data_IF_588384067602
#
_entry.id   IF_588384067602
#
_cell.length_a   1.000
_cell.length_b   1.000
_cell.length_c   1.000
_cell.angle_alpha   90.00
_cell.angle_beta   90.00
_cell.angle_gamma   90.00
#
_symmetry.space_group_name_H-M   'P 1'
#
loop_
_entity.id
_entity.type
_entity.pdbx_description
1 polymer ?
#
# COMPACT_ATOMS: atom_id res chain seq x y z
N UNK A 1 -15.87 -19.74 -0.48
CA UNK A 1 -14.84 -19.04 -0.67
C UNK A 1 -15.55 -18.72 -2.70
N UNK A 2 -15.66 -17.76 -2.64
CA UNK A 2 -15.99 -17.29 -3.48
C UNK A 2 -15.11 -16.81 -4.60
N UNK A 3 -14.45 -17.12 -5.39
CA UNK A 3 -13.83 -16.74 -6.57
C UNK A 3 -13.53 -15.34 -6.54
N UNK A 4 -12.43 -14.64 -6.11
CA UNK A 4 -12.73 -13.19 -6.17
C UNK A 4 -11.94 -13.15 -7.51
N UNK A 5 -12.37 -12.42 -8.34
CA UNK A 5 -12.22 -12.43 -9.47
C UNK A 5 -10.71 -11.91 -10.09
N UNK A 6 -10.00 -12.55 -10.98
CA UNK A 6 -8.45 -12.61 -11.03
C UNK A 6 -9.16 -10.85 -12.13
N UNK A 7 -7.74 -10.65 -12.49
CA UNK A 7 -7.48 -9.21 -13.11
C UNK A 7 -8.29 -9.07 -14.55
N UNK A 8 -9.43 -8.36 -14.48
CA UNK A 8 -9.82 -8.55 -16.25
C UNK A 8 -10.40 -7.05 -16.71
N UNK A 9 -9.59 -6.42 -18.07
CA UNK A 9 -9.96 -5.72 -18.65
C UNK A 9 -11.04 -6.06 -19.60
N UNK A 10 -12.36 -5.16 -19.45
CA UNK A 10 -13.50 -5.01 -20.58
C UNK A 10 -13.51 -4.37 -21.69
N UNK A 11 -13.13 -4.18 -22.92
CA UNK A 11 -13.48 -3.26 -23.76
C UNK A 11 -15.01 -2.96 -24.10
N UNK A 12 -15.22 -1.97 -23.86
CA UNK A 12 -16.48 -1.13 -24.34
C UNK A 12 -16.86 -0.50 -25.47
N UNK A 13 -16.49 -0.21 -26.57
CA UNK A 13 -16.82 0.84 -27.80
C UNK A 13 -14.96 1.26 -27.25
N UNK A 14 -15.33 2.54 -27.20
CA UNK A 14 -14.24 3.78 -26.84
C UNK A 14 -13.43 3.29 -25.15
N UNK A 15 -13.81 2.52 -24.29
CA UNK A 15 -14.16 2.65 -22.57
C UNK A 15 -13.60 1.09 -22.54
N UNK A 16 -12.40 1.57 -21.51
CA UNK A 16 -12.14 0.16 -21.34
C UNK A 16 -11.92 0.10 -19.76
N UNK A 17 -12.76 -0.83 -19.20
CA UNK A 17 -13.23 -1.16 -17.89
C UNK A 17 -12.08 -2.39 -16.73
N UNK A 18 -11.93 -1.86 -16.10
CA UNK A 18 -10.65 -2.41 -15.05
C UNK A 18 -11.82 -3.23 -14.14
N UNK A 19 -11.46 -4.60 -14.10
CA UNK A 19 -12.33 -5.21 -12.63
C UNK A 19 -11.51 -6.23 -12.08
N UNK A 20 -11.72 -6.42 -10.62
CA UNK A 20 -11.03 -7.30 -9.82
C UNK A 20 -9.62 -6.61 -9.30
N UNK A 21 -8.86 -7.41 -8.77
CA UNK A 21 -7.99 -6.72 -8.19
C UNK A 21 -5.99 -6.30 -8.79
N UNK A 22 -5.86 -5.07 -8.79
CA UNK A 22 -4.65 -4.81 -9.62
C UNK A 22 -3.55 -4.96 -8.11
N UNK A 23 -2.92 -5.94 -8.79
CA UNK A 23 -1.50 -6.68 -7.85
C UNK A 23 -0.55 -6.32 -8.25
N UNK A 24 0.69 -6.69 -7.58
CA UNK A 24 2.04 -7.27 -7.82
C UNK A 24 2.42 -7.27 -9.00
N UNK A 25 1.13 -9.08 -8.63
CA UNK A 25 1.61 -9.68 -9.98
C UNK A 25 0.74 -9.77 -10.91
N UNK A 26 -0.30 -8.59 -11.15
CA UNK A 26 -0.75 -8.66 -12.54
C UNK A 26 -0.28 -8.56 -13.74
N UNK A 27 -0.80 -8.91 -14.57
CA UNK A 27 0.45 -8.86 -16.12
C UNK A 27 -0.21 -7.94 -16.86
N UNK A 28 -0.33 -6.61 -16.50
CA UNK A 28 -0.57 -5.44 -17.80
C UNK A 28 0.11 -5.66 -19.12
N UNK A 29 1.07 -6.06 -19.48
CA UNK A 29 1.30 -6.04 -20.55
C UNK A 29 0.98 -6.64 -21.10
N UNK A 30 -0.44 -7.68 -20.98
CA UNK A 30 -1.25 -8.59 -22.10
C UNK A 30 -2.21 -7.80 -22.40
N UNK A 31 -2.92 -6.83 -21.50
CA UNK A 31 -3.52 -5.79 -22.11
C UNK A 31 -3.15 -4.45 -22.56
N UNK A 32 -2.29 -4.24 -22.73
CA UNK A 32 -1.39 -2.82 -23.20
C UNK A 32 -2.04 -2.68 -24.69
N UNK A 33 -2.14 -3.78 -25.67
CA UNK A 33 -2.61 -3.35 -26.79
C UNK A 33 -4.23 -3.14 -27.22
N UNK A 34 -5.01 -3.53 -25.98
CA UNK A 34 -6.41 -3.17 -25.76
C UNK A 34 -6.56 -1.67 -25.23
N UNK A 35 -5.67 -1.59 -23.78
CA UNK A 35 -5.70 -0.28 -23.06
C UNK A 35 -5.53 0.94 -23.84
N UNK A 36 -4.17 0.46 -24.54
CA UNK A 36 -3.49 2.08 -25.63
C UNK A 36 -4.77 2.42 -26.77
N UNK A 37 -5.91 1.88 -26.98
CA UNK A 37 -6.58 2.35 -27.88
C UNK A 37 -7.76 2.82 -27.04
N UNK A 38 -8.02 2.54 -25.91
CA UNK A 38 -8.89 3.32 -25.31
C UNK A 38 -8.82 4.60 -24.84
N UNK A 39 -9.79 5.71 -25.05
CA UNK A 39 -9.91 7.11 -24.93
C UNK A 39 -10.06 7.37 -23.52
N UNK A 40 -10.66 6.27 -22.56
CA UNK A 40 -11.12 6.34 -21.48
C UNK A 40 -10.78 4.73 -20.51
N UNK A 41 -10.36 4.75 -19.51
CA UNK A 41 -10.12 3.64 -18.60
C UNK A 41 -11.21 4.21 -17.24
N UNK A 42 -12.13 2.85 -17.36
CA UNK A 42 -13.19 3.38 -15.99
C UNK A 42 -12.15 2.40 -15.06
N UNK A 43 -11.54 2.84 -13.76
CA UNK A 43 -11.61 2.11 -12.31
C UNK A 43 -12.46 1.97 -11.54
N UNK A 44 -14.15 1.91 -11.88
CA UNK A 44 -15.25 1.27 -11.08
C UNK A 44 -15.38 0.15 -10.44
N UNK A 45 -14.69 -0.64 -11.14
CA UNK A 45 -14.84 -2.44 -10.92
C UNK A 45 -13.62 -2.97 -10.52
N UNK A 46 -12.88 -1.97 -9.71
CA UNK A 46 -11.71 -2.57 -8.85
C UNK A 46 -11.91 -2.29 -7.53
N UNK A 47 -11.66 -3.94 -7.38
CA UNK A 47 -12.14 -4.10 -5.47
C UNK A 47 -11.22 -3.88 -4.66
N UNK A 48 -9.53 -4.09 -4.65
CA UNK A 48 -8.48 -3.69 -4.50
C UNK A 48 -7.13 -3.23 -5.50
N UNK A 49 -6.18 -2.65 -4.85
CA UNK A 49 -5.01 -2.21 -5.63
C UNK A 49 -4.05 -2.22 -4.43
N UNK A 50 -2.86 -2.53 -5.15
CA UNK A 50 -1.63 -2.81 -4.65
C UNK A 50 -0.56 -0.83 -4.70
N UNK A 51 0.11 -0.55 -4.25
CA UNK A 51 1.06 0.73 -4.38
C UNK A 51 1.89 -0.07 -6.29
N UNK A 52 2.40 -1.16 -6.07
CA UNK A 52 3.19 -0.84 -7.56
C UNK A 52 2.67 -2.01 -8.62
N UNK A 53 1.08 -2.19 -8.32
CA UNK A 53 0.38 -2.36 -9.43
C UNK A 53 -0.39 -0.91 -9.65
N UNK A 54 -0.88 -0.52 -8.70
CA UNK A 54 -1.14 1.21 -9.98
C UNK A 54 -0.08 1.76 -10.07
N UNK A 55 1.19 1.88 -9.53
CA UNK A 55 2.66 2.50 -10.33
C UNK A 55 2.83 2.07 -11.48
N UNK A 56 3.03 0.65 -11.94
CA UNK A 56 2.86 0.00 -12.93
C UNK A 56 1.93 0.38 -13.70
N UNK A 57 0.87 0.45 -13.59
CA UNK A 57 -0.14 0.44 -14.54
C UNK A 57 -0.39 1.70 -14.81
N UNK A 58 -0.26 3.19 -13.93
CA UNK A 58 0.23 4.50 -14.16
C UNK A 58 1.11 4.56 -15.33
N UNK A 59 2.55 4.27 -15.15
CA UNK A 59 3.42 4.02 -16.18
C UNK A 59 3.36 3.41 -17.63
N UNK A 60 2.05 2.49 -17.60
CA UNK A 60 2.07 2.39 -18.93
C UNK A 60 1.14 2.95 -19.16
N UNK A 61 -0.12 3.75 -19.07
CA UNK A 61 -0.66 4.80 -19.38
C UNK A 61 -0.20 5.63 -19.49
N UNK A 62 0.78 6.02 -18.76
CA UNK A 62 1.51 7.13 -19.64
C UNK A 62 2.19 7.34 -20.32
N UNK A 63 2.74 6.05 -21.10
CA UNK A 63 3.67 6.07 -21.91
C UNK A 63 2.74 5.42 -23.49
N UNK A 64 1.37 5.90 -23.16
CA UNK A 64 0.54 5.85 -24.35
C UNK A 64 0.98 7.13 -25.33
N UNK A 65 0.55 6.45 -26.74
CA UNK A 65 0.64 7.79 -27.41
C UNK A 65 -0.76 8.68 -27.68
N UNK A 66 -1.71 8.23 -27.41
CA UNK A 66 -3.00 9.37 -27.08
C UNK A 66 -3.29 9.33 -25.91
N UNK A 67 -3.82 10.98 -25.47
CA UNK A 67 -4.26 11.05 -24.02
C UNK A 67 -4.86 9.93 -23.46
N UNK A 68 -5.40 9.62 -22.86
CA UNK A 68 -5.95 8.67 -21.72
C UNK A 68 -6.88 9.63 -20.51
N UNK A 69 -7.71 9.14 -20.60
CA UNK A 69 -8.87 10.47 -19.56
C UNK A 69 -8.93 8.73 -18.68
N UNK A 70 -8.84 8.90 -17.38
CA UNK A 70 -8.97 7.70 -16.05
C UNK A 70 -10.38 8.14 -15.59
N UNK A 71 -11.78 7.22 -15.38
CA UNK A 71 -13.02 7.54 -15.25
C UNK A 71 -13.49 6.87 -13.95
N UNK A 72 -14.24 7.28 -12.96
CA UNK A 72 -14.77 6.66 -11.79
C UNK A 72 -14.04 6.08 -10.96
N UNK A 73 -12.20 6.87 -10.40
CA UNK A 73 -11.46 6.34 -9.70
C UNK A 73 -12.42 6.97 -8.23
N UNK A 74 -11.88 5.16 -7.84
CA UNK A 74 -12.17 5.09 -5.99
C UNK A 74 -11.11 6.04 -5.25
N UNK A 75 -11.97 6.60 -4.18
CA UNK A 75 -11.18 7.38 -3.42
C UNK A 75 -10.54 7.23 -3.04
N UNK A 76 -9.75 5.82 -2.98
CA UNK A 76 -7.89 5.26 -1.97
C UNK A 76 -7.27 5.50 -2.91
N UNK A 77 -7.89 4.85 -4.70
CA UNK A 77 -7.07 4.74 -5.76
C UNK A 77 -6.68 6.33 -5.94
N UNK A 78 -7.50 7.21 -6.14
CA UNK A 78 -7.47 8.68 -6.36
C UNK A 78 -6.19 9.25 -5.12
N UNK A 79 -6.22 9.28 -4.02
CA UNK A 79 -5.38 9.69 -3.31
C UNK A 79 -4.03 9.08 -3.81
N UNK A 80 -3.99 7.48 -4.08
CA UNK A 80 -2.32 7.27 -4.49
C UNK A 80 -2.13 7.90 -5.23
N UNK A 81 -2.54 8.01 -6.84
CA UNK A 81 -2.59 8.18 -8.09
C UNK A 81 -1.91 9.93 -7.82
N UNK A 82 -2.24 10.66 -7.12
CA UNK A 82 -2.44 12.47 -6.65
C UNK A 82 -0.92 12.61 -6.18
N UNK A 83 -0.58 11.55 -5.32
CA UNK A 83 0.92 11.28 -5.02
C UNK A 83 1.96 10.97 -6.25
N UNK A 84 1.57 10.80 -7.38
CA UNK A 84 2.50 10.01 -8.50
C UNK A 84 2.72 11.09 -8.75
N UNK A 85 3.90 11.72 -9.71
CA UNK A 85 4.28 12.70 -10.53
C UNK A 85 3.35 12.70 -11.93
N UNK A 86 3.50 14.21 -11.79
CA UNK A 86 2.78 14.36 -13.82
C UNK A 86 1.43 13.66 -13.97
N UNK A 87 1.19 12.74 -12.66
CA UNK A 87 -0.44 12.45 -12.73
C UNK A 87 -1.52 14.40 -12.86
N UNK A 88 -2.48 13.52 -13.57
CA UNK A 88 -3.69 14.53 -14.09
C UNK A 88 -2.82 16.28 -14.86
N UNK A 89 -1.31 15.87 -15.33
CA UNK A 89 -1.24 16.11 -16.49
C UNK A 89 -0.93 15.53 -17.76
N UNK A 90 -0.46 14.96 -17.83
CA UNK A 90 -0.42 13.71 -18.97
C UNK A 90 -1.41 12.41 -18.62
N UNK A 91 -1.78 12.01 -18.26
CA UNK A 91 -2.89 10.98 -17.66
C UNK A 91 -4.12 12.05 -17.72
N UNK A 92 -5.17 12.24 -18.10
CA UNK A 92 -6.46 13.00 -17.83
C UNK A 92 -7.20 12.16 -16.75
N UNK A 93 -7.51 13.05 -16.24
CA UNK A 93 -9.28 12.85 -15.01
C UNK A 93 -10.28 13.37 -15.73
N UNK A 94 -11.06 12.42 -15.57
CA UNK A 94 -12.66 12.69 -16.32
C UNK A 94 -12.82 12.55 -14.84
N UNK A 95 -13.50 11.88 -14.15
CA UNK A 95 -14.16 11.93 -13.22
C UNK A 95 -13.48 11.15 -11.88
N UNK A 96 -13.73 11.37 -10.42
CA UNK A 96 -13.48 10.74 -9.59
C UNK A 96 -14.26 10.38 -8.27
N UNK A 97 -14.64 9.61 -7.21
CA UNK A 97 -15.41 9.53 -6.15
C UNK A 97 -14.92 10.38 -5.28
N UNK A 98 -15.61 11.37 -4.97
CA UNK A 98 -15.29 11.84 -3.35
C UNK A 98 -15.79 11.82 -2.40
N UNK A 99 -15.55 12.01 -1.12
CA UNK A 99 -16.28 11.36 0.37
C UNK A 99 -16.73 12.71 0.34
N UNK A 100 -17.80 12.70 0.77
CA UNK A 100 -19.00 14.53 1.39
C UNK A 100 -19.50 13.72 2.62
N UNK A 101 -19.52 14.61 3.57
CA UNK A 101 -20.24 14.55 4.66
C UNK A 101 -21.61 15.07 5.11
N UNK A 102 -22.92 14.99 5.16
CA UNK A 102 -23.88 15.45 4.92
C UNK A 102 -24.21 16.02 6.90
N UNK A 103 -25.03 17.15 6.53
CA UNK A 103 -24.98 17.98 7.93
C UNK A 103 -25.07 16.93 9.23
N UNK A 104 -26.44 15.65 9.05
CA UNK A 104 -26.75 14.79 9.89
C UNK A 104 -24.87 13.83 10.49
N UNK A 105 -23.81 14.05 9.74
CA UNK A 105 -22.80 13.03 10.02
C UNK A 105 -22.83 12.03 9.38
N UNK A 106 -23.79 11.26 8.06
CA UNK A 106 -23.78 10.68 6.72
C UNK A 106 -22.65 10.43 6.35
N UNK A 107 -21.87 9.88 5.89
CA UNK A 107 -21.07 9.53 4.87
C UNK A 107 -21.63 9.26 3.28
N UNK A 108 -21.29 9.65 2.15
CA UNK A 108 -21.79 9.36 1.45
C UNK A 108 -20.91 9.70 -0.11
N UNK A 109 -20.46 8.87 -0.89
CA UNK A 109 -19.70 8.91 -2.05
C UNK A 109 -20.60 9.77 -3.38
N UNK A 110 -19.49 10.67 -3.78
CA UNK A 110 -20.23 11.30 -5.16
C UNK A 110 -19.01 11.23 -6.24
N UNK A 111 -19.51 10.84 -7.59
CA UNK A 111 -18.78 11.31 -8.56
C UNK A 111 -18.45 12.93 -8.98
N UNK A 112 -17.24 13.05 -9.13
CA UNK A 112 -17.22 14.47 -9.08
C UNK A 112 -15.93 14.92 -10.45
N UNK A 113 -16.00 16.08 -10.74
CA UNK A 113 -14.73 16.32 -11.94
C UNK A 113 -13.60 17.15 -11.29
N UNK A 114 -12.60 17.12 -11.75
CA UNK A 114 -11.76 18.25 -11.24
C UNK A 114 -11.88 19.36 -11.51
N UNK A 115 -12.67 19.65 -12.84
CA UNK A 115 -13.54 20.97 -13.29
C UNK A 115 -14.23 21.64 -12.19
N UNK A 116 -14.87 20.68 -11.51
CA UNK A 116 -15.96 21.36 -11.05
C UNK A 116 -15.57 21.53 -9.43
N UNK A 117 -14.59 21.04 -8.96
CA UNK A 117 -14.19 20.96 -7.74
C UNK A 117 -13.40 22.60 -7.57
N UNK A 118 -12.26 21.89 -8.46
CA UNK A 118 -11.46 23.62 -9.07
C UNK A 118 -12.69 24.94 -8.75
N UNK A 119 -13.74 24.99 -9.37
CA UNK A 119 -14.91 26.23 -9.55
C UNK A 119 -15.37 26.38 -7.71
N UNK A 120 -15.74 24.81 -7.34
CA UNK A 120 -15.85 25.37 -5.87
C UNK A 120 -15.32 26.09 -5.02
N UNK A 121 -13.62 25.34 -5.77
CA UNK A 121 -12.77 26.13 -4.72
C UNK A 121 -12.65 27.44 -4.83
N UNK A 122 -12.76 28.02 -5.78
CA UNK A 122 -12.84 29.60 -6.62
C UNK A 122 -13.12 30.32 -5.54
N UNK A 123 -14.63 29.78 -5.58
CA UNK A 123 -16.03 30.52 -4.58
C UNK A 123 -15.71 30.32 -3.42
N UNK A 124 -15.58 29.20 -2.63
CA UNK A 124 -15.31 29.25 -1.65
C UNK A 124 -14.34 28.96 -0.65
N UNK A 125 -13.46 28.33 -1.10
CA UNK A 125 -11.98 28.54 -0.72
C UNK A 125 -11.66 27.07 -0.67
N UNK A 126 -10.68 26.31 0.30
CA UNK A 126 -10.22 25.24 0.17
C UNK A 126 -10.85 24.49 0.98
N UNK A 127 -11.51 24.50 2.06
CA UNK A 127 -12.47 23.62 2.58
C UNK A 127 -14.35 24.19 2.45
N UNK A 128 -14.53 23.44 1.80
CA UNK A 128 -15.78 23.48 0.72
C UNK A 128 -17.04 22.78 1.21
N UNK A 129 -18.84 23.24 0.63
CA UNK A 129 -19.37 22.83 0.88
C UNK A 129 -20.03 22.84 -0.52
N UNK A 130 -21.39 21.39 -0.90
CA UNK A 130 -22.24 21.49 -1.74
C UNK A 130 -23.20 22.32 -1.55
N UNK A 131 -24.00 22.40 -2.58
CA UNK A 131 -24.97 23.32 -2.75
C UNK A 131 -26.14 22.47 -1.84
N UNK A 132 -26.20 21.87 -1.24
CA UNK A 132 -27.17 20.70 -0.78
C UNK A 132 -26.74 21.07 0.94
N UNK A 133 -25.57 21.88 1.36
CA UNK A 133 -24.68 21.65 2.52
C UNK A 133 -24.21 20.22 3.18
N UNK A 134 -23.85 19.85 2.16
CA UNK A 134 -22.93 18.55 2.66
C UNK A 134 -21.48 18.90 2.28
N UNK A 135 -20.92 19.05 3.38
CA UNK A 135 -19.15 18.89 3.50
C UNK A 135 -18.26 18.45 2.69
N UNK A 136 -17.51 18.75 1.71
CA UNK A 136 -16.26 18.11 1.26
C UNK A 136 -15.83 17.22 2.05
N UNK A 137 -15.40 16.35 2.42
CA UNK A 137 -13.89 15.87 3.64
C UNK A 137 -12.52 16.28 2.69
N UNK A 138 -11.85 16.65 3.11
CA UNK A 138 -10.56 17.03 2.70
C UNK A 138 -10.60 18.55 2.45
N UNK A 139 -9.04 18.79 2.37
CA UNK A 139 -8.87 20.15 1.92
C UNK A 139 -8.82 19.89 0.06
N UNK A 140 -8.97 21.27 -0.59
CA UNK A 140 -9.19 20.59 -2.18
C UNK A 140 -7.58 21.34 -2.23
N UNK A 141 -6.91 21.97 -1.56
CA UNK A 141 -5.56 21.49 -2.11
C UNK A 141 -4.73 19.69 -2.47
N UNK A 142 -5.87 19.22 -1.63
CA UNK A 142 -4.59 18.13 -2.16
C UNK A 142 -5.87 17.54 -2.61
N UNK A 143 -7.77 17.15 -3.29
CA UNK A 143 -8.26 16.74 -3.96
C UNK A 143 -8.09 17.31 -5.59
N UNK A 144 -7.85 18.62 -5.60
CA UNK A 144 -7.49 19.13 -7.15
C UNK A 144 -6.32 19.35 -7.51
N UNK A 145 -4.84 19.37 -6.22
CA UNK A 145 -3.58 19.38 -6.61
C UNK A 145 -3.10 19.95 -8.08
N UNK A 146 -3.62 18.93 -9.58
CA UNK A 146 -2.94 19.09 -10.52
C UNK A 146 -3.78 20.11 -11.20
N UNK A 147 -4.73 21.05 -10.74
CA UNK A 147 -5.06 22.18 -11.14
C UNK A 147 -4.52 23.53 -10.33
N UNK A 148 -4.11 23.16 -9.10
CA UNK A 148 -3.91 24.08 -7.88
C UNK A 148 -1.70 23.37 -7.72
N UNK A 149 -1.04 23.83 -8.72
CA UNK A 149 0.41 23.75 -8.33
C UNK A 149 0.77 25.03 -7.30
N UNK A 150 -0.07 25.76 -7.20
CA UNK A 150 0.51 27.22 -6.23
C UNK A 150 -0.43 26.49 -4.64
N UNK A 151 0.52 26.55 -4.02
CA UNK A 151 -0.16 26.33 -2.75
C UNK A 151 -1.21 27.42 -1.91
N UNK A 152 -1.10 28.61 -2.34
CA UNK A 152 -2.17 29.61 -2.40
C UNK A 152 -3.12 29.68 -2.66
N UNK A 153 -3.66 28.83 -3.51
CA UNK A 153 -4.89 28.69 -3.80
C UNK A 153 -5.49 27.35 -4.60
N UNK A 154 -6.79 26.72 -3.36
CA UNK A 154 -7.55 27.43 -3.28
C UNK A 154 -7.53 28.55 -2.04
N UNK A 155 -7.31 29.92 -1.95
CA UNK A 155 -7.11 30.63 -0.05
C UNK A 155 -8.08 29.88 0.68
N UNK A 156 -7.20 29.70 1.74
CA UNK A 156 -7.47 29.27 3.09
C UNK A 156 -8.47 30.16 3.41
N UNK A 157 -10.21 29.71 3.59
CA UNK A 157 -11.11 30.36 4.04
C UNK A 157 -11.60 29.74 5.80
N UNK A 158 -10.44 30.23 6.92
CA UNK A 158 -10.56 30.36 7.92
C UNK A 158 -11.94 31.31 8.78
N UNK A 159 -12.68 30.37 9.09
CA UNK A 159 -14.16 31.38 9.54
C UNK A 159 -13.21 31.97 11.16
N UNK A 160 -12.84 31.42 12.13
CA UNK A 160 -12.23 31.80 13.15
C UNK A 160 -10.75 33.38 13.07
N UNK A 161 -10.97 34.53 13.83
CA UNK A 161 -9.92 34.99 13.48
C UNK A 161 -8.39 34.53 14.71
N UNK A 162 -8.86 33.82 15.11
CA UNK A 162 -7.47 32.98 15.74
C UNK A 162 -6.91 32.45 14.61
N UNK A 163 -7.18 31.17 14.01
CA UNK A 163 -7.04 30.51 13.13
C UNK A 163 -6.13 31.54 11.95
N UNK A 164 -7.33 32.57 11.34
CA UNK A 164 -6.19 33.50 10.10
C UNK A 164 -4.94 33.91 11.41
N UNK A 165 -5.06 34.20 12.29
CA UNK A 165 -3.65 34.75 12.90
C UNK A 165 -2.34 34.05 13.39
N UNK A 166 -2.83 32.92 13.42
CA UNK A 166 -2.17 31.41 13.63
C UNK A 166 -2.38 30.45 12.40
N UNK A 167 -2.04 30.59 10.70
CA UNK A 167 -2.28 30.15 9.66
C UNK A 167 -1.18 29.15 9.71
N UNK A 168 0.02 29.27 9.53
CA UNK A 168 1.31 28.30 10.02
C UNK A 168 0.97 26.92 10.76
N UNK A 169 0.45 27.36 11.87
CA UNK A 169 0.64 26.20 12.73
C UNK A 169 -0.92 25.67 12.64
N UNK A 170 -1.53 26.19 12.05
CA UNK A 170 -2.86 25.34 11.84
C UNK A 170 -2.73 24.51 10.53
N UNK A 171 -2.20 24.83 9.20
CA UNK A 171 -1.70 24.23 8.25
C UNK A 171 -1.01 23.27 8.45
N UNK A 172 0.26 23.33 9.75
CA UNK A 172 1.18 22.49 10.07
C UNK A 172 1.02 21.31 10.52
N UNK A 173 -0.26 21.33 11.65
CA UNK A 173 -0.56 20.58 12.16
C UNK A 173 -2.22 19.67 11.71
N UNK A 174 -2.46 20.41 10.39
CA UNK A 174 -3.21 19.48 9.38
C UNK A 174 -3.09 18.67 8.52
N UNK A 175 -1.62 19.47 7.68
CA UNK A 175 -0.75 18.74 6.60
C UNK A 175 -0.14 17.36 6.99
N UNK A 176 0.07 17.66 8.42
CA UNK A 176 1.21 16.40 9.39
C UNK A 176 -0.15 15.52 9.65
N UNK A 177 -1.56 15.47 9.91
CA UNK A 177 -2.45 14.49 10.28
C UNK A 177 -3.01 13.81 8.94
N UNK A 178 -2.83 14.64 7.93
CA UNK A 178 -3.35 14.42 7.03
C UNK A 178 -2.14 13.63 5.75
N UNK A 179 -1.01 13.51 6.14
CA UNK A 179 0.73 12.92 5.85
C UNK A 179 0.60 11.55 6.83
N UNK A 180 0.22 11.37 8.14
CA UNK A 180 -0.05 10.53 8.86
C UNK A 180 -0.59 9.46 8.18
N UNK A 181 -1.94 10.21 8.26
CA UNK A 181 -3.34 9.23 7.24
C UNK A 181 -2.76 8.43 6.24
N UNK A 182 -2.31 9.41 5.63
CA UNK A 182 -1.75 9.04 3.80
C UNK A 182 -0.54 7.63 4.64
N UNK A 183 0.35 8.12 4.48
CA UNK A 183 0.99 7.01 5.14
C UNK A 183 1.21 5.89 5.53
N UNK A 184 -0.02 5.90 6.42
CA UNK A 184 -0.77 4.52 7.19
C UNK A 184 -1.52 3.79 6.56
N UNK A 185 -2.27 4.39 5.42
CA UNK A 185 -2.73 3.73 4.02
C UNK A 185 -1.83 3.05 3.87
N UNK A 186 -1.17 3.62 2.76
CA UNK A 186 0.12 3.15 2.12
C UNK A 186 0.21 1.74 2.86
N UNK A 187 0.90 2.13 4.03
CA UNK A 187 1.55 0.99 4.64
C UNK A 187 0.13 -0.31 4.76
N UNK A 188 -1.04 -0.07 5.19
CA UNK A 188 -2.10 -0.84 5.12
C UNK A 188 -1.92 -1.90 3.65
N UNK A 189 -1.93 -0.99 2.74
CA UNK A 189 -1.87 -1.21 1.11
C UNK A 189 -0.75 -2.16 0.77
N UNK A 190 0.72 -1.59 1.62
CA UNK A 190 1.64 -2.28 1.68
C UNK A 190 1.83 -4.05 2.36
N UNK A 191 1.19 -4.03 3.39
CA UNK A 191 1.04 -4.61 4.37
C UNK A 191 0.11 -6.41 3.56
N UNK A 192 -0.93 -5.81 3.25
CA UNK A 192 -2.40 -6.67 2.27
C UNK A 192 -1.31 -7.11 1.26
N UNK A 193 -0.85 -6.59 0.79
CA UNK A 193 0.10 -6.82 -1.02
C UNK A 193 0.74 -8.02 -0.23
N UNK A 194 1.91 -8.06 0.50
CA UNK A 194 3.02 -8.65 1.15
C UNK A 194 2.56 -9.69 1.76
N UNK A 195 1.28 -9.78 2.30
CA UNK A 195 0.91 -10.72 3.09
C UNK A 195 0.34 -11.87 2.01
N UNK A 196 -0.75 -11.51 0.59
CA UNK A 196 -0.95 -12.15 -0.21
C UNK A 196 -0.22 -13.00 -0.71
N UNK A 197 1.27 -12.28 -1.40
CA UNK A 197 1.64 -12.67 -2.07
C UNK A 197 2.79 -13.86 -0.82
N UNK A 198 2.98 -13.57 0.27
CA UNK A 198 3.92 -14.89 1.04
C UNK A 198 2.73 -15.96 0.98
N UNK A 199 1.63 -16.03 1.04
CA UNK A 199 0.42 -16.77 1.72
C UNK A 199 0.20 -17.77 -0.13
N UNK A 200 0.25 -17.06 -0.86
CA UNK A 200 0.15 -17.38 -2.58
C UNK A 200 1.55 -18.48 -2.57
N UNK A 201 2.78 -17.64 -2.36
CA UNK A 201 3.81 -18.90 -2.41
C UNK A 201 4.23 -19.72 -1.82
N UNK A 202 3.97 -19.94 -0.50
CA UNK A 202 3.66 -21.05 0.41
C UNK A 202 2.84 -21.93 0.28
N UNK A 203 1.79 -21.27 -0.43
CA UNK A 203 0.62 -22.31 -0.57
C UNK A 203 1.27 -23.34 -1.77
N UNK A 204 1.69 -22.85 -2.77
CA UNK A 204 2.53 -23.11 -3.97
C UNK A 204 3.59 -23.83 -3.33
N UNK A 205 4.23 -24.00 -2.64
CA UNK A 205 5.76 -24.34 -2.06
C UNK A 205 4.88 -25.52 -1.41
N UNK A 206 4.31 -25.76 -0.17
CA UNK A 206 3.48 -26.71 0.18
C UNK A 206 2.93 -27.72 -0.87
N UNK A 207 2.09 -27.10 -1.72
CA UNK A 207 1.64 -28.07 -2.70
C UNK A 207 2.63 -28.92 -3.51
N UNK A 208 4.02 -28.72 -3.77
CA UNK A 208 4.59 -29.13 -5.03
C UNK A 208 5.84 -29.40 -3.99
N UNK A 209 6.15 -29.35 -2.71
CA UNK A 209 6.27 -30.31 -1.40
C UNK A 209 5.86 -32.00 -1.39
N UNK A 210 4.42 -31.38 -1.15
CA UNK A 210 3.93 -32.51 -0.48
C UNK A 210 3.58 -33.10 -1.81
N UNK A 211 3.63 -33.14 -3.39
CA UNK A 211 3.61 -34.02 -4.26
C UNK A 211 4.65 -34.75 -4.43
N UNK A 212 6.07 -33.98 -4.03
CA UNK A 212 7.04 -34.60 -4.11
C UNK A 212 7.26 -35.95 -3.37
N UNK A 213 6.80 -35.64 -1.77
CA UNK A 213 6.78 -36.73 -0.76
C UNK A 213 5.81 -37.77 -1.05
N UNK A 214 4.49 -37.27 -1.59
CA UNK A 214 3.86 -38.39 -1.82
C UNK A 214 4.73 -39.14 -3.01
N UNK A 215 5.01 -38.50 -4.03
CA UNK A 215 5.83 -39.36 -5.42
C UNK A 215 6.98 -39.89 -4.83
N UNK A 216 7.95 -39.84 -3.65
CA UNK A 216 9.08 -40.38 -3.02
C UNK A 216 8.79 -41.54 -2.81
N UNK A 217 7.77 -41.71 -1.67
CA UNK A 217 7.46 -43.43 -1.76
C UNK A 217 7.57 -44.33 -2.62
N UNK A 218 7.08 -44.18 -3.99
CA UNK A 218 7.15 -45.22 -4.84
C UNK A 218 8.91 -45.68 -5.63
N UNK A 219 9.47 -44.38 -4.88
CA UNK A 219 10.81 -44.58 -4.76
C UNK A 219 12.21 -45.19 -3.53
N UNK A 220 11.07 -44.67 -2.27
CA UNK A 220 11.67 -44.67 -0.73
C UNK A 220 10.24 -45.28 -0.47
N UNK A 221 10.29 -46.21 -0.16
CA UNK A 221 9.01 -46.60 0.74
C UNK A 221 9.19 -46.10 2.65
N UNK A 222 10.71 -46.35 2.09
CA UNK A 222 10.71 -45.63 3.89
C UNK A 222 11.08 -44.26 4.19
N UNK A 223 10.82 -43.45 3.21
CA UNK A 223 10.94 -41.80 3.68
C UNK A 223 9.57 -41.25 4.56
N UNK A 224 10.24 -40.71 5.21
CA UNK A 224 9.51 -40.14 6.72
C UNK A 224 9.51 -39.16 6.68
N UNK A 225 10.36 -38.04 5.70
CA UNK A 225 10.37 -36.85 6.15
C UNK A 225 8.95 -36.02 5.49
N UNK A 226 7.59 -35.48 6.51
CA UNK A 226 6.76 -34.55 5.45
C UNK A 226 6.77 -33.44 6.06
N UNK A 227 7.68 -32.45 5.16
CA UNK A 227 8.08 -30.91 6.02
C UNK A 227 6.50 -30.06 5.70
N UNK A 228 5.84 -30.68 4.66
CA UNK A 228 4.62 -30.32 3.78
C UNK A 228 3.37 -29.94 4.86
N UNK A 229 3.63 -31.02 6.26
CA UNK A 229 2.43 -30.56 7.38
C UNK A 229 3.26 -29.45 7.99
N UNK A 230 4.32 -29.04 8.35
CA UNK A 230 4.35 -27.99 9.33
C UNK A 230 4.33 -26.74 8.46
N UNK A 231 4.75 -26.63 6.99
CA UNK A 231 4.04 -25.79 6.21
C UNK A 231 2.64 -25.40 6.35
N UNK A 232 2.33 -26.56 6.11
CA UNK A 232 0.63 -26.26 6.42
C UNK A 232 0.23 -25.49 7.61
N UNK A 233 0.60 -25.85 8.84
CA UNK A 233 0.03 -25.43 10.18
C UNK A 233 1.06 -23.79 10.55
N UNK A 234 1.46 -23.20 9.44
CA UNK A 234 2.10 -21.94 9.70
C UNK A 234 0.51 -21.10 8.96
N UNK A 235 0.91 -20.86 7.83
CA UNK A 235 -0.04 -20.46 7.05
C UNK A 235 -1.62 -19.81 7.76
N UNK A 236 -2.20 -20.36 8.62
CA UNK A 236 -3.89 -19.62 9.71
C UNK A 236 -2.72 -18.55 10.50
N UNK A 237 -1.49 -19.02 11.18
CA UNK A 237 -0.92 -17.96 11.98
C UNK A 237 -0.27 -16.80 11.37
N UNK A 238 0.10 -17.02 9.58
CA UNK A 238 0.51 -15.89 9.11
C UNK A 238 -0.66 -14.97 8.69
N UNK A 239 -2.10 -15.36 8.21
CA UNK A 239 -2.36 -14.85 7.85
C UNK A 239 -3.68 -14.04 8.80
N UNK A 240 -3.60 -14.84 9.76
CA UNK A 240 -4.47 -14.21 11.46
C UNK A 240 -3.36 -12.68 11.43
N UNK A 241 -2.20 -13.06 11.90
CA UNK A 241 -1.76 -11.68 12.57
C UNK A 241 -1.15 -10.68 10.95
N UNK A 242 -1.15 -10.61 9.78
CA UNK A 242 -1.15 -9.98 8.76
C UNK A 242 -2.54 -9.34 8.76
N UNK A 243 -3.43 -9.88 8.73
CA UNK A 243 -5.18 -9.68 9.25
C UNK A 243 -5.29 -8.67 10.04
N UNK A 244 -4.42 -9.07 11.22
CA UNK A 244 -4.79 -8.25 12.25
C UNK A 244 -3.96 -6.84 12.14
N UNK A 245 -2.94 -6.68 11.90
CA UNK A 245 -2.49 -5.87 11.19
C UNK A 245 -2.84 -4.87 10.50
N UNK A 246 -2.95 -5.13 9.64
CA UNK A 246 -4.16 -4.72 8.28
C UNK A 246 -5.03 -3.98 9.36
N UNK A 247 -5.92 -4.36 9.81
CA UNK A 247 -6.84 -4.01 10.62
C UNK A 247 -6.87 -3.29 11.33
N UNK A 248 -5.42 -3.14 12.69
CA UNK A 248 -4.90 -1.87 13.06
C UNK A 248 -4.52 -1.10 12.52
N UNK A 249 -3.68 -0.81 11.23
CA UNK A 249 -3.52 0.17 10.59
C UNK A 249 -4.75 0.86 9.83
N UNK A 250 -5.52 -0.03 9.57
CA UNK A 250 -6.66 0.49 8.85
C UNK A 250 -7.92 1.49 9.68
N UNK A 251 -7.61 0.89 11.03
CA UNK A 251 -8.65 1.49 12.43
C UNK A 251 -7.93 3.06 12.37
N UNK A 252 -6.38 2.76 12.58
CA UNK A 252 -5.42 4.04 12.93
C UNK A 252 -5.73 5.15 11.97
N UNK A 253 -5.66 4.54 10.73
CA UNK A 253 -6.06 5.96 9.67
C UNK A 253 -7.50 6.54 9.56
N UNK A 254 -8.12 5.65 10.07
CA UNK A 254 -9.71 6.02 10.29
C UNK A 254 -9.55 6.74 11.31
N UNK A 255 -9.28 6.30 12.59
CA UNK A 255 -8.94 7.48 13.74
C UNK A 255 -8.18 8.88 12.99
N UNK A 256 -7.23 8.74 12.38
CA UNK A 256 -6.36 10.07 11.63
C UNK A 256 -6.97 11.20 11.00
N UNK A 257 -8.27 10.05 9.78
CA UNK A 257 -9.13 11.00 9.50
C UNK A 257 -10.16 11.61 10.52
N UNK A 258 -10.82 10.97 11.37
CA UNK A 258 -11.45 11.89 11.93
C UNK A 258 -11.19 12.56 12.94
N UNK A 259 -9.57 12.93 13.30
CA UNK A 259 -8.86 14.11 13.65
C UNK A 259 -8.70 15.19 12.92
N UNK A 260 -8.47 14.82 11.63
CA UNK A 260 -8.45 15.71 10.04
C UNK A 260 -9.67 16.46 9.78
N UNK A 261 -10.68 16.04 10.02
CA UNK A 261 -12.15 16.38 9.68
C UNK A 261 -12.64 17.13 11.10
N UNK A 262 -12.23 16.86 12.46
CA UNK A 262 -12.18 17.99 13.50
C UNK A 262 -11.37 19.11 13.20
N UNK A 263 -10.18 18.47 12.71
CA UNK A 263 -9.45 20.24 12.32
C UNK A 263 -10.42 20.87 11.36
N UNK A 264 -10.88 20.38 10.25
CA UNK A 264 -11.69 21.03 9.27
C UNK A 264 -13.08 21.79 10.02
N UNK A 265 -13.43 21.04 11.01
CA UNK A 265 -14.61 21.25 11.69
C UNK A 265 -14.51 22.48 12.42
N UNK A 266 -13.06 22.91 13.42
CA UNK A 266 -12.44 24.05 14.27
C UNK A 266 -12.37 25.12 12.71
N UNK A 267 -11.39 24.80 11.81
CA UNK A 267 -11.15 25.93 11.12
C UNK A 267 -12.34 26.82 10.35
N UNK A 268 -13.59 25.98 10.85
CA UNK A 268 -15.05 26.33 9.43
C UNK A 268 -15.82 27.09 10.63
N UNK A 269 -15.47 27.23 11.95
CA UNK A 269 -16.37 27.59 13.62
C UNK A 269 -16.02 28.63 13.79
N UNK A 270 -16.91 29.82 13.90
CA UNK A 270 -16.65 31.04 13.83
C UNK A 270 -16.47 31.49 15.46
N UNK A 271 -16.10 30.86 16.38
CA UNK A 271 -16.66 30.68 17.92
C UNK A 271 -15.06 30.66 18.91
N UNK A 272 -14.06 29.59 17.71
CA UNK A 272 -12.84 29.00 18.16
C UNK A 272 -11.80 29.90 18.90
N UNK A 273 -11.47 29.03 19.65
CA UNK A 273 -10.30 29.26 20.84
C UNK A 273 -9.24 28.66 20.37
N UNK A 274 -7.90 28.89 20.31
CA UNK A 274 -6.68 28.08 20.16
C UNK A 274 -6.48 26.78 20.91
N UNK A 275 -7.38 26.71 22.21
CA UNK A 275 -6.91 25.56 23.02
C UNK A 275 -7.46 24.25 22.41
N UNK A 276 -8.46 24.29 21.97
CA UNK A 276 -9.55 23.43 20.91
C UNK A 276 -8.83 22.57 19.77
N UNK A 277 -7.60 23.39 19.35
CA UNK A 277 -6.79 22.66 18.32
C UNK A 277 -5.79 21.85 18.80
N UNK A 278 -5.41 22.53 19.66
CA UNK A 278 -4.03 22.11 21.14
C UNK A 278 -4.70 20.72 21.53
N UNK A 279 -5.80 21.06 21.80
CA UNK A 279 -6.44 19.55 22.19
C UNK A 279 -6.99 18.24 21.64
N UNK A 280 -7.03 18.63 20.28
CA UNK A 280 -7.16 17.54 18.79
C UNK A 280 -5.73 17.01 18.95
N UNK A 281 -4.41 18.17 19.11
CA UNK A 281 -3.42 17.34 18.90
C UNK A 281 -2.82 16.62 20.01
N UNK A 282 -3.34 16.97 20.98
CA UNK A 282 -3.06 16.51 22.12
C UNK A 282 -3.26 14.67 22.52
N UNK A 283 -4.89 14.81 21.09
CA UNK A 283 -5.51 13.29 20.90
C UNK A 283 -4.89 13.00 20.20
N UNK A 284 -4.43 13.51 18.91
CA UNK A 284 -3.54 12.61 17.89
C UNK A 284 -2.20 12.17 18.47
N UNK A 285 -1.51 12.86 19.35
CA UNK A 285 0.13 11.99 19.88
C UNK A 285 -0.36 11.21 20.84
N UNK A 286 -1.50 11.32 22.02
CA UNK A 286 -1.80 9.84 22.62
C UNK A 286 -2.47 9.00 21.69
N UNK A 287 -3.36 8.91 20.63
CA UNK A 287 -3.40 7.64 19.93
C UNK A 287 -2.26 7.37 18.85
N UNK A 288 -1.42 7.83 18.72
CA UNK A 288 -0.16 7.20 18.00
C UNK A 288 0.85 6.11 18.70
N UNK A 289 0.22 6.42 19.74
CA UNK A 289 0.52 4.71 20.99
C UNK A 289 0.13 3.88 20.51
N UNK A 290 -0.72 3.63 19.84
CA UNK A 290 -1.08 2.36 18.79
C UNK A 290 -0.41 1.37 17.96
N UNK A 291 0.33 2.59 17.67
CA UNK A 291 1.08 2.15 16.22
C UNK A 291 2.58 1.23 17.08
N UNK A 292 2.82 1.06 18.00
CA UNK A 292 4.14 0.75 18.76
C UNK A 292 3.74 -0.28 18.63
N UNK A 293 2.81 -0.96 19.38
CA UNK A 293 2.45 -2.60 19.45
C UNK A 293 2.35 -3.19 17.96
N UNK A 294 1.94 -2.64 16.88
CA UNK A 294 1.76 -2.98 15.84
C UNK A 294 3.37 -3.19 14.87
N UNK A 295 4.00 -2.30 15.10
CA UNK A 295 5.20 -1.79 14.66
C UNK A 295 5.96 -3.70 15.47
N UNK A 296 6.08 -3.51 16.61
CA UNK A 296 6.49 -5.03 17.14
C UNK A 296 6.04 -6.62 16.67
N UNK A 297 4.64 -6.68 16.50
CA UNK A 297 3.73 -7.67 16.11
C UNK A 297 4.32 -7.67 14.78
N UNK A 298 4.56 -6.67 13.60
CA UNK A 298 5.50 -7.10 12.11
C UNK A 298 6.84 -7.81 12.49
N UNK A 299 7.28 -7.52 13.44
CA UNK A 299 8.90 -7.74 14.13
C UNK A 299 8.72 -9.07 14.03
N UNK A 300 8.27 -9.32 14.79
CA UNK A 300 7.68 -10.58 15.71
C UNK A 300 7.53 -11.64 14.10
N UNK A 301 6.58 -11.49 13.51
CA UNK A 301 5.94 -12.05 12.21
C UNK A 301 7.18 -12.53 11.52
N UNK A 302 7.71 -11.10 11.11
CA UNK A 302 9.08 -11.00 10.06
C UNK A 302 10.19 -11.95 10.24
N UNK A 303 10.27 -12.49 11.31
CA UNK A 303 11.89 -12.97 12.39
C UNK A 303 10.58 -14.20 12.01
N UNK A 304 10.35 -14.74 12.75
CA UNK A 304 9.05 -15.96 12.58
C UNK A 304 9.13 -16.43 11.15
N UNK A 305 8.68 -15.79 10.11
CA UNK A 305 8.55 -16.26 8.91
C UNK A 305 10.05 -16.05 8.00
N UNK A 306 10.75 -15.62 8.48
CA UNK A 306 12.11 -15.28 8.18
C UNK A 306 13.06 -16.87 8.85
N UNK A 307 12.54 -17.10 9.84
CA UNK A 307 13.38 -18.22 10.26
C UNK A 307 12.39 -19.70 9.50
N UNK A 308 10.96 -19.72 9.61
CA UNK A 308 10.56 -20.69 8.74
C UNK A 308 10.84 -21.04 7.27
N UNK A 309 11.23 -19.59 6.71
CA UNK A 309 11.33 -19.79 4.97
C UNK A 309 12.82 -20.38 5.12
N UNK A 310 13.65 -19.97 5.88
CA UNK A 310 15.01 -21.20 5.43
C UNK A 310 14.55 -22.90 5.78
N UNK A 311 13.83 -22.91 6.67
CA UNK A 311 13.97 -23.99 6.61
C UNK A 311 12.65 -25.30 6.15
N UNK A 312 11.96 -24.06 5.19
CA UNK A 312 11.60 -24.76 4.10
C UNK A 312 11.95 -25.13 2.65
N UNK A 313 13.05 -24.31 2.59
CA UNK A 313 14.01 -24.63 1.71
C UNK A 313 15.04 -26.00 1.70
N UNK A 314 14.95 -26.81 3.04
CA UNK A 314 15.85 -27.55 3.18
C UNK A 314 14.65 -28.97 2.64
N UNK A 315 15.13 -28.83 1.38
CA UNK A 315 14.54 -29.88 0.89
C UNK A 315 15.34 -31.06 0.30
N UNK A 316 16.82 -31.24 0.42
CA UNK A 316 17.81 -31.64 0.37
C UNK A 316 17.49 -33.65 0.62
N UNK A 317 17.15 -34.20 1.70
CA UNK A 317 16.86 -35.29 1.63
C UNK A 317 15.73 -35.87 0.76
N UNK A 318 14.76 -35.10 0.95
CA UNK A 318 13.87 -35.11 -0.72
C UNK A 318 14.54 -35.38 -1.69
N UNK A 319 15.34 -33.98 -2.37
CA UNK A 319 16.03 -34.03 -3.91
C UNK A 319 17.02 -35.32 -3.92
N UNK A 320 17.79 -35.56 -2.73
CA UNK A 320 18.70 -36.91 -2.76
C UNK A 320 18.15 -38.25 -3.41
N UNK A 321 17.13 -38.14 -2.55
CA UNK A 321 16.07 -39.36 -2.86
C UNK A 321 15.84 -39.58 -4.19
N UNK A 322 15.60 -38.63 -4.99
CA UNK A 322 15.38 -38.81 -6.27
C UNK A 322 16.46 -39.12 -7.25
N UNK A 323 17.42 -38.04 -6.78
CA UNK A 323 18.78 -38.09 -7.26
C UNK A 323 20.08 -39.65 -7.44
N UNK A 324 19.57 -39.90 -6.57
CA UNK A 324 20.13 -41.13 -6.18
C UNK A 324 19.59 -42.27 -6.43
N UNK A 325 18.32 -42.39 -7.03
CA UNK A 325 17.48 -43.07 -7.30
C UNK A 325 17.74 -43.89 -8.76
N UNK A 326 18.84 -45.05 -9.36
CA UNK A 326 19.69 -45.66 -10.70
C UNK A 326 17.57 -45.42 -12.01
N UNK A 327 16.91 -45.75 -11.61
CA UNK A 327 15.52 -45.59 -12.37
C UNK A 327 16.03 -47.29 -12.85
N UNK A 328 16.70 -48.01 -12.99
CA UNK A 328 16.75 -49.46 -13.81
C UNK A 328 15.73 -50.51 -13.42
N UNK A 329 15.03 -50.06 -11.93
CA UNK A 329 14.18 -51.20 -11.78
C UNK A 329 12.70 -50.56 -11.74
N UNK A 330 12.23 -49.47 -12.24
CA UNK A 330 11.13 -48.65 -12.64
C UNK A 330 10.27 -49.50 -13.79
N UNK A 331 9.76 -50.21 -13.58
CA UNK A 331 8.41 -50.68 -15.05
C UNK A 331 7.78 -49.24 -14.98
N UNK A 332 7.20 -49.11 -16.36
CA UNK A 332 6.32 -47.92 -16.62
C UNK A 332 5.22 -47.83 -16.29
N UNK A 333 4.42 -48.99 -15.25
CA UNK A 333 3.39 -48.73 -14.29
C UNK A 333 3.62 -48.20 -12.95
N UNK A 334 4.93 -48.03 -12.76
CA UNK A 334 5.48 -47.54 -11.58
C UNK A 334 5.82 -45.89 -11.87
N UNK A 335 6.21 -45.69 -12.81
CA UNK A 335 6.52 -44.41 -13.51
C UNK A 335 5.28 -43.26 -14.21
N UNK A 336 4.34 -44.08 -14.35
CA UNK A 336 2.91 -43.86 -14.60
C UNK A 336 2.29 -43.34 -13.46
N UNK A 337 2.98 -44.34 -12.71
CA UNK A 337 1.80 -44.08 -11.04
C UNK A 337 2.46 -43.01 -10.06
N UNK A 338 4.35 -42.72 -10.11
CA UNK A 338 4.86 -41.54 -10.20
C UNK A 338 4.28 -40.61 -10.56
N UNK A 339 4.20 -40.36 -11.83
CA UNK A 339 3.44 -39.28 -11.94
C UNK A 339 2.11 -38.62 -12.25
N UNK A 340 1.32 -39.82 -11.85
CA UNK A 340 0.09 -39.24 -11.14
C UNK A 340 0.59 -38.49 -9.97
N UNK A 341 1.03 -39.36 -9.08
CA UNK A 341 1.02 -38.69 -7.50
C UNK A 341 1.86 -37.60 -7.77
N UNK A 342 2.85 -37.03 -8.11
CA UNK A 342 3.04 -35.73 -8.79
C UNK A 342 2.30 -35.24 -9.40
N UNK A 343 1.33 -35.08 -10.06
CA UNK A 343 0.26 -34.41 -11.30
C UNK A 343 0.68 -34.16 -12.04
N UNK A 344 2.13 -35.01 -12.85
CA UNK A 344 2.50 -34.62 -14.34
C UNK A 344 1.33 -35.30 -14.77
N UNK A 345 2.00 -34.98 -16.47
CA UNK A 345 1.16 -35.88 -17.10
C UNK A 345 1.76 -37.32 -17.37
N UNK A 346 0.33 -37.89 -17.46
CA UNK A 346 0.82 -39.99 -17.46
C UNK A 346 1.06 -40.09 -19.21
N UNK A 347 0.36 -39.52 -19.85
CA UNK A 347 0.78 -39.96 -21.31
C UNK A 347 1.87 -39.76 -22.37
N UNK A 348 2.66 -39.01 -21.52
CA UNK A 348 3.80 -38.35 -22.46
C UNK A 348 5.17 -38.98 -21.21
N UNK A 349 6.25 -39.21 -21.92
CA UNK A 349 7.53 -39.30 -21.53
C UNK A 349 7.26 -40.09 -20.46
N UNK A 350 7.37 -41.38 -20.40
CA UNK A 350 7.36 -42.60 -19.58
C UNK A 350 8.92 -43.05 -19.54
N UNK A 351 9.88 -42.52 -19.50
CA UNK A 351 11.22 -42.95 -18.96
C UNK A 351 11.47 -42.15 -17.93
N UNK A 352 12.59 -42.85 -16.91
CA UNK A 352 13.09 -42.54 -16.17
C UNK A 352 13.95 -40.93 -15.85
N UNK A 353 14.15 -40.72 -17.13
CA UNK A 353 15.42 -39.87 -16.95
C UNK A 353 14.75 -38.61 -17.53
N UNK A 354 13.66 -38.42 -17.96
CA UNK A 354 12.64 -37.66 -18.21
C UNK A 354 11.80 -37.03 -16.94
N UNK A 355 11.57 -38.01 -16.61
CA UNK A 355 10.38 -37.72 -15.58
C UNK A 355 11.30 -37.17 -14.38
N UNK A 356 12.75 -37.81 -14.51
CA UNK A 356 13.75 -37.22 -13.46
C UNK A 356 13.91 -35.38 -13.78
N UNK A 357 13.62 -35.08 -14.82
CA UNK A 357 13.97 -33.84 -15.44
C UNK A 357 12.90 -32.84 -15.10
N UNK A 358 11.56 -33.52 -15.32
CA UNK A 358 10.68 -32.53 -14.58
C UNK A 358 10.66 -32.37 -13.37
N UNK A 359 10.66 -33.51 -12.38
CA UNK A 359 11.30 -33.63 -11.01
C UNK A 359 12.18 -32.63 -10.36
N UNK A 360 13.26 -32.50 -11.58
CA UNK A 360 14.55 -31.23 -10.94
C UNK A 360 14.00 -29.67 -11.41
N UNK A 361 12.75 -29.90 -12.64
CA UNK A 361 12.32 -28.89 -12.52
C UNK A 361 11.32 -28.10 -11.16
N UNK A 362 10.24 -29.11 -10.96
CA UNK A 362 9.55 -28.71 -9.51
C UNK A 362 10.68 -28.60 -8.18
N UNK A 363 12.04 -28.78 -7.90
CA UNK A 363 12.52 -28.40 -7.15
C UNK A 363 12.91 -27.34 -7.34
N UNK A 364 13.45 -26.40 -9.09
CA UNK A 364 13.83 -25.22 -9.39
C UNK A 364 12.51 -24.25 -8.77
N UNK A 365 11.35 -24.56 -9.37
CA UNK A 365 10.28 -23.69 -9.13
C UNK A 365 10.05 -23.58 -7.72
N UNK A 366 10.01 -24.28 -6.60
CA UNK A 366 10.10 -24.16 -5.38
C UNK A 366 11.23 -23.32 -4.63
N UNK A 367 12.38 -23.63 -5.53
CA UNK A 367 13.28 -22.31 -5.01
C UNK A 367 12.86 -21.14 -5.20
N UNK A 368 12.30 -20.86 -6.50
CA UNK A 368 12.27 -19.70 -6.83
C UNK A 368 10.98 -18.81 -6.18
N UNK A 369 9.74 -20.04 -5.81
CA UNK A 369 8.82 -19.43 -5.01
C UNK A 369 9.45 -19.02 -3.46
N UNK A 370 10.21 -19.33 -2.90
CA UNK A 370 11.62 -19.51 -1.57
C UNK A 370 12.14 -18.31 -1.91
N UNK A 371 12.36 -17.96 -3.04
CA UNK A 371 12.93 -16.59 -3.57
C UNK A 371 12.04 -15.21 -3.65
N UNK A 372 11.04 -15.41 -3.75
CA UNK A 372 9.37 -14.71 -3.78
C UNK A 372 9.36 -14.38 -2.78
N UNK A 373 8.92 -15.39 -1.75
CA UNK A 373 8.69 -15.32 -0.12
C UNK A 373 9.64 -15.03 0.69
N UNK A 374 10.97 -14.54 0.40
CA UNK A 374 12.65 -13.96 0.89
C UNK A 374 12.06 -11.94 0.79
N UNK A 375 12.13 -12.06 -0.78
CA UNK A 375 12.28 -10.85 -1.48
C UNK A 375 10.52 -9.89 -0.63
N UNK A 376 9.62 -10.64 -1.04
CA UNK A 376 8.27 -10.63 0.17
C UNK A 376 8.22 -9.87 1.62
N UNK A 377 9.22 -11.10 2.35
CA UNK A 377 9.34 -10.62 3.78
C UNK A 377 9.97 -9.19 3.89
N UNK A 378 11.19 -8.73 3.28
CA UNK A 378 10.87 -7.22 3.18
C UNK A 378 9.87 -6.27 3.33
N UNK A 379 8.73 -6.69 2.73
CA UNK A 379 7.74 -5.64 2.93
C UNK A 379 7.05 -5.48 4.25
N UNK A 380 7.27 -6.49 5.12
CA UNK A 380 6.71 -6.91 6.74
C UNK A 380 7.66 -5.61 7.58
N UNK A 381 9.29 -5.81 6.89
CA UNK A 381 10.20 -4.83 7.58
C UNK A 381 9.93 -3.20 7.02
N UNK A 382 9.94 -3.15 5.89
CA UNK A 382 9.34 -1.90 5.31
C UNK A 382 8.41 -0.83 6.46
N UNK A 383 6.79 -1.80 6.22
CA UNK A 383 6.27 -0.80 7.09
C UNK A 383 6.29 -1.25 8.64
N UNK A 384 7.17 -2.15 9.25
CA UNK A 384 7.21 -1.81 10.32
C UNK A 384 8.23 -0.54 10.36
N UNK A 385 9.28 0.03 10.09
CA UNK A 385 10.20 0.77 9.46
C UNK A 385 9.23 1.85 9.54
N UNK A 386 8.25 2.12 8.36
CA UNK A 386 7.77 3.51 8.52
C UNK A 386 6.84 3.65 9.92
N UNK A 387 6.03 2.94 10.45
CA UNK A 387 5.34 2.78 12.05
C UNK A 387 6.50 3.33 12.66
N UNK A 388 7.58 3.42 12.85
CA UNK A 388 8.45 3.77 13.48
C UNK A 388 9.02 4.76 13.78
N UNK A 389 9.19 5.41 12.36
CA UNK A 389 9.50 6.51 11.86
C UNK A 389 8.60 7.65 12.53
N UNK A 390 7.29 7.21 12.38
CA UNK A 390 6.05 7.54 12.90
C UNK A 390 5.75 8.14 14.23
N UNK A 391 5.98 7.00 14.52
CA UNK A 391 6.12 7.26 15.70
C UNK A 391 7.35 7.87 16.39
N UNK A 392 8.57 8.00 16.29
CA UNK A 392 9.64 8.92 16.87
C UNK A 392 9.21 10.30 16.09
N UNK A 393 8.35 10.67 15.26
CA UNK A 393 8.48 12.18 15.16
C UNK A 393 7.38 12.63 16.14
N UNK A 394 6.51 12.02 16.61
CA UNK A 394 5.35 12.05 17.51
C UNK A 394 5.78 12.30 18.85
N UNK A 395 6.54 11.61 19.20
CA UNK A 395 7.74 11.73 20.18
C UNK A 395 7.88 12.71 20.57
N UNK A 396 9.21 13.92 19.38
CA UNK A 396 9.40 14.93 18.82
C UNK A 396 8.08 15.85 19.32
N UNK A 397 6.72 15.82 19.13
CA UNK A 397 5.82 16.51 19.28
C UNK A 397 5.29 16.66 20.56
N UNK A 398 5.68 15.32 21.28
CA UNK A 398 5.51 14.98 22.75
C UNK A 398 6.20 15.92 23.56
N UNK A 399 7.84 15.94 23.62
CA UNK A 399 8.46 16.56 24.25
C UNK A 399 8.22 17.84 23.55
N UNK A 400 7.94 18.68 23.32
CA UNK A 400 8.05 19.85 22.63
C UNK A 400 6.71 20.71 22.63
N UNK A 401 5.22 19.92 22.77
CA UNK A 401 3.94 20.47 22.60
C UNK A 401 3.60 21.23 23.41
N UNK A 402 3.60 20.79 24.84
CA UNK A 402 3.53 22.43 25.79
C UNK A 402 4.45 22.92 26.02
N UNK A 403 5.37 22.99 25.09
CA UNK A 403 6.55 24.64 25.10
C UNK A 403 6.00 25.44 24.65
N UNK A 404 5.51 24.90 23.33
CA UNK A 404 4.33 25.52 21.90
C UNK A 404 3.11 25.96 22.31
N UNK A 405 2.11 25.10 23.30
CA UNK A 405 1.09 25.91 24.03
C UNK A 405 1.42 27.05 24.80
N UNK A 406 2.67 26.74 25.81
CA UNK A 406 3.20 27.83 26.44
C UNK A 406 3.45 28.96 25.91
N UNK A 407 3.82 28.61 24.95
CA UNK A 407 4.74 29.97 24.16
C UNK A 407 6.10 30.07 24.65
N UNK A 408 6.86 28.99 25.24
CA UNK A 408 8.10 28.52 25.48
C UNK A 408 8.97 28.71 24.88
N UNK A 409 8.25 28.00 23.43
CA UNK A 409 8.39 27.84 21.60
C UNK A 409 7.93 28.45 20.92
N UNK A 410 8.96 28.91 19.72
CA UNK A 410 7.94 28.94 18.75
C UNK A 410 7.88 28.13 17.67
N UNK A 411 6.54 27.55 17.11
CA UNK A 411 5.89 26.62 16.44
C UNK A 411 6.43 26.37 15.20
N UNK A 412 7.33 26.84 14.73
CA UNK A 412 8.38 26.64 13.54
C UNK A 412 9.41 25.81 13.90
N UNK A 413 9.95 26.53 14.99
CA UNK A 413 10.91 25.23 15.86
C UNK A 413 10.80 24.18 15.90
N UNK A 414 9.24 23.75 16.11
CA UNK A 414 8.72 22.37 16.13
C UNK A 414 8.37 21.65 14.98
N UNK A 415 8.10 22.81 14.13
CA UNK A 415 8.04 21.98 12.46
C UNK A 415 9.42 21.46 12.26
N UNK A 416 10.31 22.57 12.59
CA UNK A 416 11.33 21.86 11.86
C UNK A 416 12.17 20.70 12.38
N UNK A 417 12.24 20.72 13.51
CA UNK A 417 12.62 19.34 14.40
C UNK A 417 12.12 18.30 13.73
N UNK A 418 10.39 18.47 13.66
CA UNK A 418 9.55 17.11 13.36
C UNK A 418 9.84 16.91 11.53
N UNK A 419 10.04 18.19 10.14
CA UNK A 419 10.19 17.72 9.38
C UNK A 419 11.84 17.16 9.25
N UNK A 420 12.53 18.20 10.02
CA UNK A 420 14.08 17.10 9.85
C UNK A 420 13.96 15.59 10.21
N UNK A 421 13.34 15.02 11.19
CA UNK A 421 12.79 13.71 11.64
C UNK A 421 12.42 12.72 10.56
N UNK A 422 11.31 13.55 9.80
CA UNK A 422 10.57 12.99 8.26
C UNK A 422 11.89 12.81 7.46
N UNK A 423 12.67 13.87 7.65
CA UNK A 423 13.57 13.86 5.91
C UNK A 423 15.03 12.58 6.17
N UNK A 424 15.28 12.37 7.59
CA UNK A 424 16.07 11.93 7.63
C UNK A 424 16.06 10.34 7.65
N UNK A 425 14.73 9.92 7.38
CA UNK A 425 13.65 8.42 8.23
C UNK A 425 13.27 8.30 6.45
N UNK A 426 12.79 8.60 5.71
CA UNK A 426 12.13 8.33 4.48
C UNK A 426 13.24 7.39 3.51
N UNK A 427 12.35 6.42 3.93
CA UNK A 427 12.91 4.82 3.22
C UNK A 427 12.07 4.37 2.12
N UNK A 428 11.04 4.88 2.11
CA UNK A 428 10.02 4.51 0.81
C UNK A 428 9.88 5.83 -0.01
N UNK A 429 9.66 5.08 -1.46
CA UNK A 429 9.34 5.75 -2.75
C UNK A 429 7.95 6.75 -2.12
N UNK A 430 7.32 6.10 -1.68
CA UNK A 430 5.37 6.35 -1.07
C UNK A 430 5.59 7.42 0.08
N UNK A 431 6.77 7.29 1.18
CA UNK A 431 6.60 8.41 2.15
C UNK A 431 7.67 9.46 1.30
N UNK A 432 8.59 9.37 0.21
CA UNK A 432 9.15 10.73 -0.31
C UNK A 432 7.80 11.45 -1.50
N UNK A 433 7.36 10.46 -1.95
CA UNK A 433 6.17 11.23 -2.59
C UNK A 433 5.15 12.01 -1.87
N UNK A 434 4.86 11.02 -0.75
CA UNK A 434 3.97 11.95 0.36
C UNK A 434 4.14 13.35 1.04
N UNK A 435 5.99 12.93 1.18
CA UNK A 435 6.39 14.11 2.01
C UNK A 435 6.57 15.23 0.95
N UNK A 436 6.81 14.93 -0.14
CA UNK A 436 6.83 16.00 -0.92
C UNK A 436 5.23 16.86 -1.75
N UNK A 437 4.13 15.90 -1.40
CA UNK A 437 3.07 16.17 -1.49
C UNK A 437 2.38 17.55 -0.45
N UNK A 438 2.54 16.74 0.99
CA UNK A 438 2.14 17.35 1.98
C UNK A 438 2.97 18.63 2.36
N UNK A 439 4.35 18.62 2.37
CA UNK A 439 4.92 19.96 2.95
C UNK A 439 6.56 20.26 1.66
N UNK A 440 5.82 20.78 0.28
CA UNK A 440 6.64 20.85 -0.69
C UNK A 440 7.73 22.38 -0.62
N UNK A 441 6.93 22.93 0.21
CA UNK A 441 7.75 24.31 0.31
C UNK A 441 8.87 24.18 1.64
N UNK A 442 9.32 22.93 1.66
CA UNK A 442 10.34 22.60 3.19
C UNK A 442 11.77 22.07 2.04
N UNK A 443 12.68 23.42 2.36
CA UNK A 443 13.52 23.42 1.73
C UNK A 443 14.46 23.76 3.56
N UNK A 444 14.57 22.56 4.26
CA UNK A 444 15.72 22.48 5.38
C UNK A 444 16.83 22.82 4.65
N UNK A 445 17.73 23.72 5.33
CA UNK A 445 18.62 24.16 5.35
C UNK A 445 19.74 23.38 5.19
N UNK A 446 20.60 23.08 3.85
CA UNK A 446 21.48 22.25 3.41
C UNK A 446 22.77 21.51 4.47
N UNK A 447 22.37 22.18 5.75
CA UNK A 447 23.83 21.54 6.39
C UNK A 447 22.76 20.75 7.98
N UNK A 448 21.52 20.67 8.11
CA UNK A 448 20.87 20.29 9.22
C UNK A 448 20.73 18.92 9.14
N UNK A 449 20.37 17.97 7.70
CA UNK A 449 19.80 16.79 7.47
C UNK A 449 20.83 16.29 6.82
N UNK A 450 20.78 14.55 7.16
CA UNK A 450 22.62 13.80 7.12
C UNK A 450 22.38 13.53 5.71
N UNK A 451 20.79 13.71 4.92
CA UNK A 451 20.73 12.95 3.64
C UNK A 451 20.72 14.15 2.51
N UNK A 452 21.00 15.29 2.69
CA UNK A 452 20.57 16.69 2.00
C UNK A 452 22.08 17.03 1.70
N UNK A 453 23.43 16.47 2.03
CA UNK A 453 24.60 16.12 1.33
C UNK A 453 24.99 15.94 -0.12
N UNK A 454 23.86 15.44 -1.16
CA UNK A 454 23.67 14.21 -2.52
C UNK A 454 23.49 14.93 -3.27
N UNK A 455 22.02 14.87 -3.05
CA UNK A 455 20.93 14.88 -4.44
C UNK A 455 20.24 15.86 -4.27
N UNK A 456 19.62 16.59 -5.35
CA UNK A 456 18.21 17.82 -5.32
C UNK A 456 17.11 16.32 -5.11
N UNK A 457 16.23 16.47 -4.38
CA UNK A 457 14.77 15.82 -4.41
C UNK A 457 13.86 16.36 -5.15
N UNK A 458 13.88 16.68 -5.58
CA UNK A 458 12.75 17.36 -7.14
C UNK A 458 13.14 16.73 -8.48
N UNK A 459 11.89 16.20 -8.80
CA UNK A 459 11.63 15.98 -10.36
C UNK A 459 10.40 16.62 -10.84
#
# INVERSE_FOLDING_TARGET
>A
MENQSDFEVIQEGSISKLKGHLVDSTQLEAHVQILSKAKEISLKELFSVSWLGLQRFYEMVFKFPNKTLLSDIPPHVYRILLLLPSFGKKVGVKSFMIEVSKPNQEKKKISMTIEKLAEIGKKQGCFAHLEDGSRISGSLHHLCRPLFNDFSLPKKNFSSNWCKKNEGICNFFYEYSCFMRVTLEMCSLAQDSTARLIEESLQQICMRISNLEFGVKTIDPNFSEYKSRSLMSLMPHIHEVSKSVVIGLNLSSTTFEAVSETFEAIFLSERMVGPELFDQMDYFIKFTDQLTPMARSLEDVGVELGDNTLKYGEISSLRKAFETFSGRDLSEKNIATLRRKLKMDQYTNLTWEETLKEIQNEFKLIQNELGRCIVALQGFDLVRQVLEHRVGEVEILRDHFEAVRSKEMHWEKLKELVLIKIVDRLVTDQEKFSFAFFFPDCTIKQNDSKLLNGETFFF
#
